data_IF_210234025121
#
_entry.id   IF_210234025121
#
_cell.length_a   1.000
_cell.length_b   1.000
_cell.length_c   1.000
_cell.angle_alpha   90.00
_cell.angle_beta   90.00
_cell.angle_gamma   90.00
#
_symmetry.space_group_name_H-M   'P 1'
#
loop_
_entity.id
_entity.type
_entity.pdbx_description
1 polymer ?
#
# COMPACT_ATOMS: atom_id res chain seq x y z
N UNK A 1 17.32 -8.84 0.78
CA UNK A 1 16.66 -8.25 -0.52
C UNK A 1 16.09 -7.41 0.41
N UNK A 2 16.63 -5.86 -0.19
CA UNK A 2 15.74 -4.77 0.86
C UNK A 2 14.38 -4.42 0.16
N UNK A 3 13.50 -3.26 0.81
CA UNK A 3 12.25 -3.37 0.50
C UNK A 3 12.09 -2.68 -0.61
N UNK A 4 12.86 -1.53 -1.29
CA UNK A 4 12.88 -0.74 -1.97
C UNK A 4 12.72 -1.22 -3.61
N UNK A 5 13.74 -3.09 -3.56
CA UNK A 5 14.39 -3.63 -4.47
C UNK A 5 12.81 -4.23 -4.71
N UNK A 6 12.04 -4.59 -3.69
CA UNK A 6 11.03 -5.59 -3.95
C UNK A 6 10.60 -4.65 -4.76
N UNK A 7 10.14 -3.36 -4.48
CA UNK A 7 8.71 -2.77 -5.46
C UNK A 7 9.45 -2.46 -6.68
N UNK A 8 10.98 -2.20 -6.85
CA UNK A 8 11.74 -2.25 -8.24
C UNK A 8 11.27 -3.28 -8.80
N UNK A 9 11.44 -4.54 -8.89
CA UNK A 9 11.31 -5.61 -9.10
C UNK A 9 9.43 -5.93 -9.79
N UNK A 10 8.65 -4.97 -8.89
CA UNK A 10 7.36 -5.31 -9.15
C UNK A 10 6.55 -6.46 -8.40
N UNK A 11 7.73 -7.24 -7.67
CA UNK A 11 6.83 -8.50 -6.74
C UNK A 11 5.21 -8.08 -6.41
N UNK A 12 4.92 -9.27 -6.16
CA UNK A 12 3.69 -9.22 -5.32
C UNK A 12 3.71 -9.22 -4.08
N UNK A 13 2.80 -8.30 -3.50
CA UNK A 13 2.95 -8.04 -2.27
C UNK A 13 1.72 -7.79 -1.85
N UNK A 14 1.26 -7.71 -0.38
CA UNK A 14 0.55 -7.96 0.83
C UNK A 14 0.48 -7.10 2.20
N UNK A 15 -0.42 -6.63 2.22
CA UNK A 15 0.07 -5.69 3.78
C UNK A 15 -0.96 -6.09 4.67
N UNK A 16 -0.61 -6.40 5.85
CA UNK A 16 -1.37 -6.18 6.76
C UNK A 16 -2.01 -4.99 7.80
N UNK A 17 -3.09 -4.75 7.50
CA UNK A 17 -4.24 -4.06 7.75
C UNK A 17 -5.17 -4.38 8.51
N UNK A 18 -5.83 -3.30 9.78
CA UNK A 18 -7.26 -3.52 10.15
C UNK A 18 -8.14 -3.49 9.36
N UNK A 19 -9.36 -4.62 9.71
CA UNK A 19 -10.50 -4.45 9.48
C UNK A 19 -10.97 -3.16 9.53
N UNK A 20 -11.56 -2.37 8.88
CA UNK A 20 -12.38 -1.06 8.08
C UNK A 20 -13.38 -1.18 9.43
N UNK A 21 -14.59 -2.81 9.45
CA UNK A 21 -15.57 -2.78 10.45
C UNK A 21 -15.38 -3.33 11.94
N UNK A 22 -13.74 -4.08 12.01
CA UNK A 22 -13.41 -3.65 13.32
C UNK A 22 -12.13 -3.60 13.21
N UNK A 23 -11.65 -2.22 13.88
CA UNK A 23 -10.17 -1.95 13.85
C UNK A 23 -9.01 -2.61 14.50
N UNK A 24 -9.35 -3.01 15.55
CA UNK A 24 -8.78 -4.32 16.34
C UNK A 24 -8.42 -5.63 15.90
N UNK A 25 -8.97 -5.86 14.67
CA UNK A 25 -8.74 -7.28 13.99
C UNK A 25 -7.99 -7.08 12.84
N UNK A 26 -6.75 -7.65 12.65
CA UNK A 26 -6.13 -7.25 10.89
C UNK A 26 -6.30 -8.56 10.15
N UNK A 27 -5.97 -7.92 9.14
CA UNK A 27 -6.21 -9.31 7.65
C UNK A 27 -5.03 -8.82 6.67
N UNK A 28 -4.34 -9.59 6.11
CA UNK A 28 -3.47 -9.26 4.77
C UNK A 28 -4.78 -8.86 3.75
N UNK A 29 -4.08 -7.90 3.16
CA UNK A 29 -4.86 -7.63 2.05
C UNK A 29 -3.95 -7.77 0.99
N UNK A 30 -3.92 -7.87 -0.30
CA UNK A 30 -3.47 -7.51 -1.66
C UNK A 30 -3.23 -6.10 -1.57
N UNK A 31 -2.16 -5.47 -2.08
CA UNK A 31 -1.39 -4.42 -2.96
C UNK A 31 -1.66 -4.82 -4.80
N UNK A 32 -2.25 -3.32 -5.36
CA UNK A 32 -1.76 -3.43 -6.63
C UNK A 32 -1.25 -2.46 -7.25
N UNK A 33 -0.59 -1.73 -6.51
CA UNK A 33 0.89 -0.79 -6.39
C UNK A 33 1.70 -0.44 -5.63
N UNK A 34 2.66 -0.40 -5.11
CA UNK A 34 3.13 0.14 -4.37
C UNK A 34 4.39 1.38 -4.70
N UNK A 35 4.60 2.38 -4.48
CA UNK A 35 5.41 3.96 -4.24
C UNK A 35 6.10 3.87 -3.17
N UNK A 36 7.42 4.63 -2.89
CA UNK A 36 8.36 4.95 -1.93
C UNK A 36 8.28 6.42 -2.46
N UNK A 37 7.97 7.41 -1.66
CA UNK A 37 8.22 8.95 -1.60
C UNK A 37 8.33 9.77 -0.80
N UNK A 38 9.58 10.26 -1.31
CA UNK A 38 9.95 11.28 -0.22
C UNK A 38 9.22 12.63 0.31
N UNK A 39 9.41 12.22 2.35
CA UNK A 39 8.24 13.48 2.40
C UNK A 39 9.32 14.35 3.67
N UNK A 40 8.65 16.12 3.81
CA UNK A 40 9.58 16.33 5.10
C UNK A 40 9.37 15.40 6.15
N UNK A 41 8.75 14.43 6.21
CA UNK A 41 8.79 13.23 8.01
C UNK A 41 9.52 12.63 7.68
N UNK A 42 10.36 12.25 6.52
CA UNK A 42 10.71 10.93 5.76
C UNK A 42 10.25 9.83 4.78
N UNK A 43 10.95 9.00 4.86
CA UNK A 43 10.44 8.17 3.83
C UNK A 43 9.00 7.72 4.14
N UNK A 44 8.35 7.72 2.90
CA UNK A 44 6.96 7.53 2.87
C UNK A 44 6.55 5.85 1.91
N UNK A 45 5.88 4.83 2.28
CA UNK A 45 5.50 4.20 1.78
C UNK A 45 4.12 4.33 1.01
N UNK A 46 3.52 4.71 0.28
CA UNK A 46 2.63 4.61 -0.53
C UNK A 46 1.71 3.41 -1.19
N UNK A 47 0.43 2.49 -0.81
CA UNK A 47 0.12 1.25 -1.66
C UNK A 47 -1.28 1.87 -2.05
N UNK A 48 -1.73 1.07 -3.13
CA UNK A 48 -3.02 1.09 -3.33
C UNK A 48 -3.57 -0.41 -3.46
N UNK A 49 -4.87 -0.25 -3.31
CA UNK A 49 -6.20 -1.49 -3.02
C UNK A 49 -6.04 -2.08 -4.74
N UNK A 50 -6.42 -3.04 -5.22
CA UNK A 50 -6.91 -3.44 -6.24
C UNK A 50 -8.16 -3.02 -6.24
N UNK A 51 -8.00 -2.47 -7.23
CA UNK A 51 -9.64 -2.17 -8.54
C UNK A 51 -9.63 -0.64 -8.58
N UNK A 52 -8.66 -0.30 -7.81
CA UNK A 52 -8.21 1.29 -7.32
C UNK A 52 -8.70 2.32 -8.23
N UNK A 53 -8.80 1.64 -10.12
CA UNK A 53 -9.35 2.94 -10.96
C UNK A 53 -10.57 2.99 -10.96
N UNK A 54 -11.13 1.89 -10.56
CA UNK A 54 -13.03 1.98 -10.34
C UNK A 54 -13.27 2.35 -9.12
N UNK A 55 -12.80 2.32 -7.84
CA UNK A 55 -13.12 2.99 -6.18
C UNK A 55 -12.47 4.26 -6.33
N UNK A 56 -12.47 5.29 -6.82
CA UNK A 56 -11.91 6.95 -6.77
C UNK A 56 -12.48 7.45 -5.46
N UNK A 57 -13.71 6.71 -5.17
CA UNK A 57 -14.47 7.49 -3.93
C UNK A 57 -13.48 7.24 -3.02
N UNK A 58 -13.43 6.00 -2.70
CA UNK A 58 -13.40 5.36 -1.65
C UNK A 58 -12.00 5.42 -1.04
N UNK A 59 -10.79 6.45 -1.69
CA UNK A 59 -9.39 6.85 -1.06
C UNK A 59 -8.76 5.77 -0.60
N UNK A 60 -8.62 4.55 -1.66
CA UNK A 60 -7.59 3.44 -1.74
C UNK A 60 -6.34 3.55 -1.94
N UNK A 61 -5.49 4.78 -1.53
CA UNK A 61 -4.33 5.24 -1.10
C UNK A 61 -4.19 4.76 0.03
N UNK A 62 -3.23 4.25 0.58
CA UNK A 62 -2.97 4.33 2.29
C UNK A 62 -1.08 5.10 2.22
N UNK A 63 -1.15 5.84 2.90
CA UNK A 63 0.27 6.23 2.97
C UNK A 63 0.74 6.55 4.21
N UNK A 64 2.00 5.76 4.35
CA UNK A 64 2.57 5.51 5.87
C UNK A 64 4.11 5.79 5.83
N UNK A 65 4.39 6.76 6.36
CA UNK A 65 5.47 7.17 7.04
C UNK A 65 6.54 5.96 7.43
N UNK A 66 7.14 5.13 6.94
CA UNK A 66 7.89 3.83 7.64
C UNK A 66 9.05 3.87 6.57
N UNK A 67 10.45 3.29 7.75
CA UNK A 67 11.34 2.86 7.07
C UNK A 67 11.47 1.48 7.38
N UNK A 68 10.62 0.53 6.64
CA UNK A 68 10.34 -1.15 6.46
C UNK A 68 11.73 -1.68 6.38
N UNK A 69 11.88 -2.48 7.76
CA UNK A 69 13.44 -3.18 7.49
C UNK A 69 12.89 -4.86 7.49
N UNK A 70 14.07 -5.69 6.54
CA UNK A 70 13.74 -6.90 6.31
C UNK A 70 13.36 -7.50 8.03
N UNK A 71 12.28 -8.41 7.71
CA UNK A 71 11.86 -9.19 9.18
C UNK A 71 12.55 -10.71 9.03
N UNK A 72 12.32 -10.84 7.70
CA UNK A 72 12.38 -12.67 7.21
C UNK A 72 12.95 -12.51 5.70
N UNK A 73 13.33 -13.48 4.76
CA UNK A 73 13.21 -13.38 3.84
C UNK A 73 11.77 -13.15 2.88
N UNK A 74 10.71 -13.13 3.59
CA UNK A 74 9.44 -13.30 2.64
C UNK A 74 8.56 -11.78 3.46
N UNK A 75 9.21 -11.14 4.57
CA UNK A 75 8.52 -9.83 4.73
C UNK A 75 9.48 -8.89 5.26
N UNK A 76 8.20 -7.86 5.69
CA UNK A 76 9.46 -6.29 5.69
C UNK A 76 8.43 -5.82 7.42
N UNK A 77 9.01 -5.10 7.78
CA UNK A 77 8.36 -4.46 9.12
C UNK A 77 8.84 -2.78 9.55
N UNK A 78 7.87 -2.32 10.02
CA UNK A 78 8.08 -1.53 10.59
C UNK A 78 7.26 -1.46 11.75
N UNK A 79 8.10 -1.36 12.90
CA UNK A 79 7.70 -1.24 14.35
C UNK A 79 6.60 0.16 15.40
N UNK A 80 7.54 1.21 14.25
CA UNK A 80 7.07 2.71 15.09
C UNK A 80 6.65 3.54 13.16
N UNK A 81 6.13 2.99 12.42
CA UNK A 81 5.47 3.85 11.82
C UNK A 81 4.76 5.16 11.77
N UNK A 82 4.89 6.14 11.04
CA UNK A 82 3.68 7.13 10.88
C UNK A 82 2.43 6.97 10.18
N UNK A 83 1.68 7.45 10.23
CA UNK A 83 0.55 7.59 9.41
C UNK A 83 0.25 8.82 8.89
N UNK A 84 -0.28 8.76 7.87
CA UNK A 84 -0.81 9.93 6.93
C UNK A 84 -2.05 10.46 7.65
N UNK A 85 -2.98 11.15 7.20
CA UNK A 85 -4.21 11.93 7.99
C UNK A 85 -5.37 10.32 7.49
N UNK A 86 -5.03 9.89 6.13
CA UNK A 86 -6.36 8.77 5.87
C UNK A 86 -6.10 7.32 6.22
N UNK A 87 -4.74 6.85 6.89
CA UNK A 87 -4.74 6.12 7.16
C UNK A 87 -4.98 5.41 9.04
N UNK A 88 -5.50 3.92 8.95
CA UNK A 88 -6.16 4.05 10.45
C UNK A 88 -5.15 3.52 11.24
N UNK A 89 -4.83 4.56 13.06
CA UNK A 89 -4.06 4.82 13.37
C UNK A 89 -3.49 3.74 14.36
N UNK A 90 -4.21 2.22 14.12
CA UNK A 90 -4.27 0.92 14.80
C UNK A 90 -3.08 0.02 13.99
N UNK A 91 -2.57 0.85 13.01
CA UNK A 91 -1.64 -0.12 12.12
C UNK A 91 -0.35 -0.59 12.58
N UNK A 92 -0.11 -0.43 13.87
CA UNK A 92 0.99 -0.80 14.41
C UNK A 92 1.55 -2.06 14.90
N UNK A 93 2.42 -3.18 14.49
CA UNK A 93 3.19 -2.67 12.92
C UNK A 93 2.74 -2.56 11.84
N UNK A 94 3.65 -2.14 10.80
CA UNK A 94 2.99 -1.69 9.66
C UNK A 94 4.02 -3.27 8.80
N UNK A 95 3.39 -4.21 8.19
CA UNK A 95 3.76 -5.48 8.06
C UNK A 95 3.76 -5.35 6.46
N UNK A 96 4.90 -5.59 5.78
CA UNK A 96 4.72 -5.96 4.21
C UNK A 96 5.24 -7.57 3.82
N UNK A 97 4.21 -8.73 3.47
CA UNK A 97 5.16 -9.65 3.29
C UNK A 97 4.91 -9.86 1.52
N UNK A 98 5.57 -10.42 0.93
CA UNK A 98 5.57 -11.38 -0.15
C UNK A 98 4.25 -11.94 -0.22
N UNK A 99 3.66 -11.87 -1.33
CA UNK A 99 2.05 -12.49 -1.52
C UNK A 99 2.70 -14.09 -2.64
N UNK A 100 2.71 -14.95 -2.19
CA UNK A 100 3.04 -16.21 -3.20
C UNK A 100 1.81 -16.79 -3.42
N UNK A 101 2.27 -17.85 -4.73
CA UNK A 101 1.38 -19.10 -4.81
C UNK A 101 0.53 -19.67 -4.18
N UNK A 102 0.80 -19.73 -2.72
CA UNK A 102 0.51 -21.12 -1.61
C UNK A 102 -0.53 -19.69 -0.88
N UNK A 103 -0.36 -18.07 -0.62
CA UNK A 103 -1.17 -17.25 0.15
C UNK A 103 -2.41 -17.67 -0.97
N UNK A 104 -3.33 -17.25 0.58
CA UNK A 104 -5.01 -17.42 0.14
C UNK A 104 -5.41 -16.24 -0.45
N UNK A 105 -4.72 -14.94 -0.32
CA UNK A 105 -4.80 -13.51 -1.21
C UNK A 105 -4.22 -13.87 -2.91
N UNK A 106 -3.27 -15.24 -2.66
CA UNK A 106 -3.72 -15.64 -4.59
C UNK A 106 -4.26 -15.04 -5.91
N UNK A 107 -5.30 -15.96 -5.34
CA UNK A 107 -6.58 -15.92 -6.16
C UNK A 107 -7.10 -14.33 -6.70
N UNK A 108 -7.31 -13.27 -5.52
CA UNK A 108 -7.57 -12.26 -5.57
C UNK A 108 -6.66 -11.45 -6.55
N UNK A 109 -4.94 -11.77 -6.34
CA UNK A 109 -3.94 -11.10 -7.14
C UNK A 109 -4.73 -11.25 -8.60
N UNK A 110 -4.47 -12.95 -8.98
CA UNK A 110 -4.85 -13.28 -10.02
C UNK A 110 -5.70 -12.57 -11.08
N UNK A 111 -6.86 -12.72 -10.21
CA UNK A 111 -8.11 -11.54 -10.77
C UNK A 111 -8.06 -10.66 -10.97
N UNK A 112 -7.26 -9.54 -10.27
CA UNK A 112 -6.92 -8.23 -10.25
C UNK A 112 -5.85 -8.37 -11.79
N UNK A 113 -4.74 -9.38 -11.40
CA UNK A 113 -4.01 -9.07 -13.00
C UNK A 113 -4.72 -9.15 -14.32
N UNK A 114 -5.67 -9.98 -14.41
CA UNK A 114 -6.63 -10.35 -15.28
C UNK A 114 -7.39 -9.30 -15.61
N UNK A 115 -7.99 -8.59 -14.82
CA UNK A 115 -9.10 -7.63 -14.43
C UNK A 115 -8.08 -6.36 -15.24
N UNK A 116 -7.04 -6.39 -14.73
CA UNK A 116 -6.13 -4.72 -14.91
C UNK A 116 -5.69 -5.02 -16.60
N UNK A 117 -5.17 -6.60 -17.00
CA UNK A 117 -4.91 -6.80 -18.63
C UNK A 117 -6.61 -6.22 -19.50
N UNK A 118 -7.13 -6.62 -19.02
CA UNK A 118 -8.55 -6.28 -20.07
C UNK A 118 -8.63 -4.78 -19.86
N UNK A 119 -8.43 -3.77 -19.05
CA UNK A 119 -8.40 -2.16 -18.71
C UNK A 119 -6.94 -1.83 -18.35
N UNK A 120 -5.88 -2.12 -19.36
CA UNK A 120 -4.62 -1.32 -19.53
C UNK A 120 -4.67 0.04 -19.58
N UNK A 121 -5.61 0.77 -20.33
CA UNK A 121 -5.98 2.04 -20.32
C UNK A 121 -5.96 2.24 -18.91
N UNK A 122 -6.97 2.37 -18.39
CA UNK A 122 -7.46 2.44 -16.96
C UNK A 122 -6.53 2.47 -15.66
N UNK A 123 -5.44 1.34 -16.10
CA UNK A 123 -4.35 0.93 -14.69
C UNK A 123 -3.22 1.29 -14.92
N UNK A 124 -2.97 2.37 -15.68
CA UNK A 124 -1.41 2.56 -15.99
C UNK A 124 -0.83 2.91 -14.78
N UNK A 125 0.49 2.30 -14.45
CA UNK A 125 1.12 2.90 -13.46
C UNK A 125 1.26 4.50 -13.28
N UNK A 126 1.22 5.14 -14.58
CA UNK A 126 0.90 6.56 -14.43
C UNK A 126 -0.27 6.94 -13.80
N UNK A 127 -0.98 6.96 -13.91
CA UNK A 127 -2.77 7.02 -13.42
C UNK A 127 -2.89 6.76 -11.86
N UNK A 128 -2.05 5.14 -11.34
CA UNK A 128 -1.55 4.85 -9.97
C UNK A 128 -0.47 5.66 -9.11
N UNK A 129 0.29 6.25 -10.36
CA UNK A 129 1.70 7.57 -9.30
C UNK A 129 0.20 8.90 -9.50
N UNK A 130 -0.44 9.17 -10.31
CA UNK A 130 -1.14 10.54 -10.43
C UNK A 130 -1.82 10.47 -9.15
N UNK A 131 -2.71 9.45 -8.89
CA UNK A 131 -3.72 9.29 -7.92
C UNK A 131 -2.89 9.25 -6.62
N UNK A 132 -1.74 8.87 -6.54
CA UNK A 132 -0.85 9.01 -5.28
C UNK A 132 -0.48 10.59 -4.91
N UNK A 133 -0.26 10.82 -6.12
CA UNK A 133 0.47 12.15 -5.99
C UNK A 133 -0.66 13.32 -5.53
N UNK A 134 -2.11 13.14 -5.89
CA UNK A 134 -3.24 13.94 -5.39
C UNK A 134 -3.51 13.88 -4.29
N UNK A 135 -3.39 12.25 -4.01
CA UNK A 135 -3.78 12.37 -2.54
C UNK A 135 -2.30 12.38 -1.52
N UNK A 136 -1.23 12.36 -1.97
CA UNK A 136 -0.08 13.39 -0.89
C UNK A 136 -0.05 14.88 -1.25
N UNK A 137 -0.72 15.63 -1.70
CA UNK A 137 -0.60 16.69 -1.98
C UNK A 137 -1.68 17.61 -1.08
N UNK A 138 -2.68 16.29 -0.79
CA UNK A 138 -3.85 16.76 0.25
C UNK A 138 -3.62 16.49 1.53
N UNK A 139 -2.32 15.75 2.03
CA UNK A 139 -1.44 16.06 2.83
C UNK A 139 -0.86 17.34 3.72
N UNK A 140 -0.46 17.64 2.63
CA UNK A 140 0.27 19.47 3.74
C UNK A 140 -0.81 19.86 5.07
N UNK A 141 -0.37 20.43 6.04
CA UNK A 141 -0.72 20.13 7.28
C UNK A 141 -1.94 21.31 7.05
N UNK A 142 -3.06 21.21 7.79
CA UNK A 142 -4.06 21.61 8.83
C UNK A 142 -2.99 22.26 10.09
N UNK A 143 -3.30 23.50 10.10
CA UNK A 143 -2.06 24.54 10.99
C UNK A 143 -3.40 24.31 12.56
N UNK A 144 -3.01 23.14 13.14
CA UNK A 144 -3.02 22.52 14.60
C UNK A 144 -2.46 24.20 15.34
N UNK A 145 -3.26 25.49 15.60
CA UNK A 145 -3.55 26.16 16.43
C UNK A 145 -3.56 25.63 17.90
#
# INVERSE_FOLDING_TARGET
MQFAEAIKQAMPLQVLVPQRTNPLERQFRCVAEVFLVDTASGTGVVWLEPYWPAEVERRVAQICYADPVAKDPMSWIDNSPRFGPFCIAYQKPFLMGRLTSESPLWRALLDWQAWRHARRSQCLRSLAWERAANELMAIEPQRLI
#
